data_IF_215751126019
#
_entry.id   IF_215751126019
#
_cell.length_a   1.000
_cell.length_b   1.000
_cell.length_c   1.000
_cell.angle_alpha   90.00
_cell.angle_beta   90.00
_cell.angle_gamma   90.00
#
_symmetry.space_group_name_H-M   'P 1'
#
loop_
_entity.id
_entity.type
_entity.pdbx_description
1 polymer ?
#
# COMPACT_ATOMS: atom_id res chain seq x y z
N UNK A 1 2.95 -13.56 -9.11
CA UNK A 1 2.81 -12.17 -8.56
C UNK A 1 4.44 -11.75 -8.65
N UNK A 2 5.11 -10.88 -9.48
CA UNK A 2 6.09 -10.09 -9.18
C UNK A 2 6.32 -8.74 -8.23
N UNK A 3 7.50 -8.54 -8.04
CA UNK A 3 7.29 -6.94 -7.07
C UNK A 3 6.68 -5.84 -8.10
N UNK A 4 7.09 -5.81 -9.29
CA UNK A 4 7.13 -4.83 -10.24
C UNK A 4 4.99 -4.80 -10.41
N UNK A 5 4.79 -6.08 -10.27
CA UNK A 5 3.26 -6.15 -10.60
C UNK A 5 2.58 -6.25 -9.52
N UNK A 6 2.43 -6.02 -8.00
CA UNK A 6 2.64 -6.34 -7.31
C UNK A 6 2.42 -4.50 -7.06
N UNK A 7 3.37 -3.67 -7.17
CA UNK A 7 3.41 -2.84 -6.76
C UNK A 7 2.96 -1.83 -8.08
N UNK A 8 2.29 -2.37 -9.14
CA UNK A 8 1.71 -1.60 -10.19
C UNK A 8 -0.04 -1.90 -9.73
N UNK A 9 -0.45 -2.84 -9.13
CA UNK A 9 -2.05 -3.11 -8.62
C UNK A 9 -1.90 -2.60 -7.57
N UNK A 10 -1.28 -2.36 -6.64
CA UNK A 10 -1.53 -1.09 -5.24
C UNK A 10 -1.75 0.24 -5.77
N UNK A 11 -0.94 0.54 -6.53
CA UNK A 11 -1.44 2.48 -7.37
C UNK A 11 -2.27 2.30 -8.24
N UNK A 12 -2.82 1.39 -8.98
CA UNK A 12 -3.69 0.88 -10.14
C UNK A 12 -5.02 1.29 -8.79
N UNK A 13 -5.15 -0.10 -7.84
CA UNK A 13 -6.08 0.11 -7.05
C UNK A 13 -6.55 1.14 -6.07
N UNK A 14 -5.65 1.88 -5.93
CA UNK A 14 -5.47 3.37 -5.07
C UNK A 14 -6.27 4.12 -5.95
N UNK A 15 -5.73 4.32 -7.02
CA UNK A 15 -6.51 5.10 -8.23
C UNK A 15 -7.72 4.51 -8.26
N UNK A 16 -8.61 3.70 -8.02
CA UNK A 16 -9.92 3.44 -8.35
C UNK A 16 -10.19 3.73 -7.14
N UNK A 17 -9.72 3.52 -6.10
CA UNK A 17 -10.22 3.64 -4.74
C UNK A 17 -10.13 5.11 -4.45
N UNK A 18 -10.01 6.64 -5.63
CA UNK A 18 -10.21 7.92 -5.61
C UNK A 18 -8.75 8.79 -4.72
N UNK A 19 -7.76 7.74 -3.82
CA UNK A 19 -6.91 7.78 -3.32
C UNK A 19 -5.97 8.87 -4.25
N UNK A 20 -5.65 9.97 -3.79
CA UNK A 20 -4.76 10.81 -4.46
C UNK A 20 -3.48 10.10 -5.00
N UNK A 21 -2.49 10.04 -6.17
CA UNK A 21 -1.67 9.20 -6.63
C UNK A 21 -0.64 10.59 -7.26
N UNK A 22 0.18 10.69 -6.91
CA UNK A 22 1.20 11.50 -8.13
C UNK A 22 2.86 11.16 -7.37
N UNK A 23 3.63 12.34 -8.20
CA UNK A 23 4.87 11.60 -8.34
C UNK A 23 5.85 12.45 -7.74
N UNK A 24 6.86 11.78 -6.43
CA UNK A 24 7.08 12.76 -5.75
C UNK A 24 9.18 13.58 -6.90
N UNK A 25 9.62 14.32 -6.31
CA UNK A 25 10.93 15.11 -7.04
C UNK A 25 11.69 14.52 -7.72
N UNK A 26 12.27 12.46 -6.99
CA UNK A 26 12.64 11.59 -7.40
C UNK A 26 12.40 10.53 -8.30
N UNK A 27 10.94 11.25 -8.88
CA UNK A 27 10.61 10.26 -9.69
C UNK A 27 9.53 8.87 -9.40
N UNK A 28 9.61 8.97 -7.91
CA UNK A 28 8.54 8.01 -7.17
C UNK A 28 7.45 7.73 -7.28
N UNK A 29 6.68 7.13 -7.50
CA UNK A 29 5.27 7.18 -7.45
C UNK A 29 4.74 7.29 -5.41
N UNK A 30 3.97 7.85 -5.34
CA UNK A 30 3.23 7.52 -4.06
C UNK A 30 1.86 8.21 -3.58
N UNK A 31 0.75 7.15 -2.49
CA UNK A 31 -0.24 7.15 -2.23
C UNK A 31 -0.25 7.83 -1.39
N UNK A 32 -1.27 8.83 -1.38
CA UNK A 32 -1.75 9.74 0.13
C UNK A 32 -2.61 8.64 0.84
N UNK A 33 -2.57 8.60 1.88
CA UNK A 33 -3.72 7.89 2.74
C UNK A 33 -4.11 9.14 3.25
N UNK A 34 -3.49 10.06 3.91
CA UNK A 34 -4.11 11.42 4.41
C UNK A 34 -3.07 13.18 4.06
N UNK A 35 -3.50 13.68 3.27
CA UNK A 35 -2.83 15.08 2.73
C UNK A 35 -2.66 15.70 3.94
N UNK A 36 -3.46 16.02 4.36
CA UNK A 36 -3.62 16.62 6.08
C UNK A 36 -2.49 16.65 7.26
N UNK A 37 -2.10 15.39 7.62
CA UNK A 37 -0.72 15.16 7.89
C UNK A 37 -0.23 14.07 7.46
N UNK A 38 0.23 14.58 6.04
CA UNK A 38 1.05 14.02 4.98
C UNK A 38 1.78 12.57 5.56
N UNK A 39 0.24 12.05 5.25
CA UNK A 39 0.71 10.25 5.24
C UNK A 39 0.48 9.29 4.00
N UNK A 40 2.08 9.27 3.42
CA UNK A 40 1.88 8.71 2.25
C UNK A 40 2.56 7.43 2.43
N UNK A 41 2.48 6.52 0.97
CA UNK A 41 3.56 5.32 0.69
C UNK A 41 4.40 5.76 -0.62
N UNK A 42 5.28 6.14 -0.83
CA UNK A 42 6.04 5.84 -2.53
C UNK A 42 6.25 4.14 -2.79
N UNK A 43 6.47 4.19 -3.86
CA UNK A 43 6.72 2.93 -4.65
C UNK A 43 8.21 2.55 -3.68
N UNK A 44 9.34 2.73 -3.39
CA UNK A 44 10.13 1.82 -2.43
C UNK A 44 9.45 1.14 -0.91
N UNK A 45 7.96 2.01 -0.84
CA UNK A 45 7.71 1.15 0.79
C UNK A 45 7.17 0.24 -0.15
N UNK A 46 6.19 0.69 -0.83
CA UNK A 46 5.26 -0.73 -1.44
C UNK A 46 6.04 -1.90 -1.97
N UNK A 47 7.39 -1.83 -2.89
CA UNK A 47 8.45 -3.18 -2.87
C UNK A 47 8.75 -3.61 -1.52
N UNK A 48 9.04 -2.46 -0.45
CA UNK A 48 9.54 -3.71 0.53
C UNK A 48 8.31 -4.17 1.88
N UNK A 49 6.82 -4.31 1.40
CA UNK A 49 5.67 -4.22 1.34
C UNK A 49 5.56 -5.97 0.46
N UNK A 50 6.01 -6.00 -0.37
CA UNK A 50 5.87 -6.96 -1.22
C UNK A 50 6.10 -8.44 -0.96
N UNK A 51 7.44 -8.79 0.05
CA UNK A 51 7.75 -10.11 0.50
C UNK A 51 7.02 -10.86 0.84
N UNK A 52 6.07 -10.18 1.91
CA UNK A 52 4.81 -10.52 2.46
C UNK A 52 2.95 -10.23 2.23
N UNK A 53 3.20 -9.38 1.93
CA UNK A 53 1.72 -9.28 0.91
C UNK A 53 0.97 -9.46 -0.01
N UNK A 54 2.20 -10.00 -0.91
CA UNK A 54 1.96 -10.95 -2.19
C UNK A 54 1.50 -12.38 -1.84
N UNK A 55 1.23 -12.84 -0.75
CA UNK A 55 0.33 -13.93 -0.17
C UNK A 55 -0.33 -13.57 -0.39
N UNK A 56 -1.57 -14.36 -0.59
CA UNK A 56 -3.18 -14.35 -0.22
C UNK A 56 -3.43 -14.89 1.29
N UNK A 57 -4.80 -14.79 1.65
CA UNK A 57 -5.04 -15.21 3.10
C UNK A 57 -4.18 -14.67 4.20
N UNK A 58 -3.38 -13.74 4.48
CA UNK A 58 -2.83 -13.23 5.35
C UNK A 58 -3.73 -12.79 6.74
N UNK A 59 -3.59 -13.19 7.63
CA UNK A 59 -4.38 -12.33 8.72
C UNK A 59 -4.36 -11.50 9.10
N UNK A 60 -5.48 -10.40 9.64
CA UNK A 60 -5.61 -8.59 10.01
C UNK A 60 -4.35 -8.25 10.68
N UNK A 61 -3.79 -9.52 11.89
CA UNK A 61 -2.51 -8.96 12.66
C UNK A 61 -1.17 -9.05 12.00
N UNK A 62 -0.72 -9.94 10.55
CA UNK A 62 0.29 -9.91 10.08
C UNK A 62 -0.08 -8.77 8.69
N UNK A 63 -0.87 -8.77 8.78
CA UNK A 63 -0.78 -7.55 7.32
C UNK A 63 -0.64 -6.08 8.36
N UNK A 64 -1.15 -6.12 9.53
CA UNK A 64 -1.15 -4.78 10.31
C UNK A 64 0.61 -4.75 11.19
N UNK A 65 1.29 -6.03 10.92
CA UNK A 65 2.20 -6.13 11.85
C UNK A 65 3.69 -5.32 10.26
N UNK A 66 3.28 -6.46 9.24
CA UNK A 66 3.96 -5.79 8.43
C UNK A 66 3.73 -3.91 7.60
N UNK A 67 2.53 -3.75 7.46
CA UNK A 67 2.27 -2.23 7.59
C UNK A 67 3.15 -1.29 8.61
N UNK A 68 3.16 -2.34 9.79
CA UNK A 68 3.82 -1.29 10.68
C UNK A 68 5.42 -1.17 10.86
N UNK A 69 5.64 -2.40 10.63
CA UNK A 69 7.40 -2.30 10.07
C UNK A 69 8.38 -0.94 9.06
N UNK A 70 7.11 -1.03 7.59
CA UNK A 70 7.45 -0.19 6.74
C UNK A 70 7.24 1.24 7.13
N UNK A 71 5.69 1.48 7.77
CA UNK A 71 5.61 2.84 7.94
C UNK A 71 4.66 2.82 9.56
N UNK A 72 5.88 3.23 10.60
CA UNK A 72 5.27 3.14 11.83
C UNK A 72 4.23 4.21 12.46
N UNK A 73 3.35 4.05 13.12
CA UNK A 73 2.38 4.80 13.62
C UNK A 73 1.65 5.68 12.88
N UNK A 74 1.24 5.03 11.73
CA UNK A 74 0.19 5.42 10.78
C UNK A 74 -1.01 4.84 10.67
N UNK A 75 -2.27 5.00 11.75
CA UNK A 75 -3.35 3.95 11.19
C UNK A 75 -4.36 4.50 10.08
N UNK A 76 -4.33 5.48 9.74
CA UNK A 76 -4.95 5.60 8.38
C UNK A 76 -3.98 4.82 7.04
N UNK A 77 -2.70 4.74 7.17
CA UNK A 77 -2.13 3.75 6.40
C UNK A 77 -2.27 2.62 6.74
N UNK A 78 -2.66 2.18 7.65
CA UNK A 78 -3.10 0.67 8.00
C UNK A 78 -4.38 0.26 7.49
N UNK A 79 -5.42 1.35 7.72
CA UNK A 79 -6.66 0.74 6.87
C UNK A 79 -6.67 0.82 5.50
N UNK A 80 -5.86 1.73 4.91
CA UNK A 80 -6.31 2.09 3.71
C UNK A 80 -5.21 0.66 3.18
N UNK A 81 -3.84 0.51 3.36
CA UNK A 81 -3.58 -0.62 2.56
C UNK A 81 -3.74 -2.17 2.88
N UNK A 82 -4.91 -2.36 4.29
CA UNK A 82 -5.57 -3.20 4.76
C UNK A 82 -6.23 -3.73 3.16
N UNK A 83 -7.19 -2.26 2.98
CA UNK A 83 -8.25 -2.29 2.34
C UNK A 83 -7.52 -2.74 0.51
N UNK A 84 -6.35 -2.30 0.22
CA UNK A 84 -5.63 -2.47 -0.96
C UNK A 84 -5.45 -3.95 -0.82
N UNK A 85 -4.57 -4.29 -0.16
CA UNK A 85 -4.28 -5.81 0.17
C UNK A 85 -5.91 -6.67 -0.21
N UNK A 86 -6.60 -6.30 0.53
CA UNK A 86 -8.00 -7.38 0.18
C UNK A 86 -8.68 -7.29 -1.22
N UNK A 87 -8.57 -6.07 -2.15
CA UNK A 87 -8.89 -6.37 -3.15
C UNK A 87 -8.19 -6.75 -4.18
N UNK A 88 -6.37 -6.66 -4.13
CA UNK A 88 -5.49 -7.96 -4.39
C UNK A 88 -6.05 -9.22 -4.63
N UNK A 89 -6.46 -9.43 -3.18
CA UNK A 89 -6.71 -11.27 -3.33
C UNK A 89 -7.75 -11.53 -2.66
N UNK A 90 -8.72 -11.03 -3.00
CA UNK A 90 -10.37 -11.48 -3.44
C UNK A 90 -11.31 -10.34 -4.26
N UNK A 91 -10.42 -10.04 -5.66
CA UNK A 91 -11.07 -8.94 -6.31
C UNK A 91 -12.84 -10.00 -6.52
N UNK A 92 -13.60 -9.29 -6.43
CA UNK A 92 -14.96 -9.43 -6.55
C UNK A 92 -15.27 -9.01 -7.85
#
# INVERSE_FOLDING_TARGET
MTKTEFRNLVFQIARVKRLRVDEMKDGKERIWFNEKSQKFLHAGHIDALFDQLRHPNLSPRDINIEIHRVAPGRPCTHKGMREIYEQIHRPS
#
